data_IF_468187010086
#
_entry.id   IF_468187010086
#
_cell.length_a   1.000
_cell.length_b   1.000
_cell.length_c   1.000
_cell.angle_alpha   90.00
_cell.angle_beta   90.00
_cell.angle_gamma   90.00
#
_symmetry.space_group_name_H-M   'P 1'
#
loop_
_entity.id
_entity.type
_entity.pdbx_description
1 polymer ?
#
# COMPACT_ATOMS: atom_id res chain seq x y z
N UNK A 1 -1.72 7.91 17.52
CA UNK A 1 -2.83 8.06 16.33
C UNK A 1 -3.00 6.41 16.33
N UNK A 2 -4.17 6.21 17.06
CA UNK A 2 -4.87 4.73 17.39
C UNK A 2 -5.20 3.91 15.86
N UNK A 3 -5.46 5.15 14.91
CA UNK A 3 -6.39 4.68 13.78
C UNK A 3 -5.05 4.08 12.81
N UNK A 4 -3.53 5.01 12.76
CA UNK A 4 -2.65 4.29 12.54
C UNK A 4 -2.11 3.20 12.83
N UNK A 5 -1.87 2.97 14.15
CA UNK A 5 -1.56 1.62 14.88
C UNK A 5 -2.59 0.52 14.49
N UNK A 6 -3.64 0.76 14.55
CA UNK A 6 -4.56 -0.22 13.76
C UNK A 6 -4.61 -0.55 12.51
N UNK A 7 -4.35 0.40 11.67
CA UNK A 7 -3.95 -0.41 10.33
C UNK A 7 -2.56 -0.76 10.25
N UNK A 8 -1.44 -0.52 11.02
CA UNK A 8 -0.44 -1.32 11.10
C UNK A 8 -0.25 -2.83 11.44
N UNK A 9 -1.14 -2.83 12.50
CA UNK A 9 -1.41 -3.95 13.06
C UNK A 9 -2.74 -5.29 12.41
N UNK A 10 -2.91 -4.64 12.11
CA UNK A 10 -3.91 -5.39 11.21
C UNK A 10 -4.33 -5.90 9.70
N UNK A 11 -3.72 -4.38 9.18
CA UNK A 11 -4.56 -4.15 7.51
C UNK A 11 -2.97 -4.41 6.76
N UNK A 12 -1.89 -3.87 7.48
CA UNK A 12 -0.53 -3.81 6.74
C UNK A 12 -0.36 -5.11 5.87
N UNK A 13 -0.15 -6.22 6.79
CA UNK A 13 0.07 -7.55 6.27
C UNK A 13 -0.49 -8.08 5.08
N UNK A 14 -2.09 -7.42 4.86
CA UNK A 14 -2.72 -8.00 3.24
C UNK A 14 -1.99 -7.33 2.31
N UNK A 15 -1.32 -6.10 1.92
CA UNK A 15 -0.86 -5.79 1.02
C UNK A 15 0.58 -6.39 0.66
N UNK A 16 0.83 -6.88 -0.38
CA UNK A 16 2.23 -7.27 -0.91
C UNK A 16 3.29 -6.64 -0.78
N UNK A 17 2.52 -5.66 -1.74
CA UNK A 17 4.07 -4.57 -1.75
C UNK A 17 3.88 -3.09 -1.02
N UNK A 18 3.52 -3.33 0.09
CA UNK A 18 3.19 -2.10 0.56
C UNK A 18 4.53 -2.55 2.35
N UNK A 19 5.26 -1.50 2.40
CA UNK A 19 6.31 -1.58 3.57
C UNK A 19 6.22 -0.25 4.88
N UNK A 20 6.30 -0.64 6.03
CA UNK A 20 6.46 0.00 7.00
C UNK A 20 8.11 0.67 7.35
N UNK A 21 8.15 1.68 7.21
CA UNK A 21 9.45 2.22 7.87
C UNK A 21 9.35 3.63 8.93
N UNK A 22 10.06 2.89 10.19
CA UNK A 22 9.85 3.81 11.81
C UNK A 22 10.55 5.18 11.41
N UNK A 23 10.97 5.47 10.38
CA UNK A 23 12.16 6.79 10.53
C UNK A 23 11.57 8.12 11.07
N UNK A 24 9.98 7.92 10.69
CA UNK A 24 9.16 9.35 10.41
C UNK A 24 8.17 9.30 11.11
N UNK A 25 7.64 8.72 12.63
CA UNK A 25 6.68 8.32 13.66
C UNK A 25 6.00 9.86 13.75
N UNK A 26 6.96 10.77 13.63
CA UNK A 26 6.22 12.10 14.03
C UNK A 26 4.78 12.89 12.72
N UNK A 27 5.66 12.12 11.52
CA UNK A 27 4.65 12.61 10.39
C UNK A 27 4.86 11.48 9.61
N UNK A 28 3.83 10.68 9.94
CA UNK A 28 3.76 9.59 9.16
C UNK A 28 3.00 9.84 7.43
N UNK A 29 3.27 9.16 6.86
CA UNK A 29 2.74 9.59 5.22
C UNK A 29 3.12 7.86 4.54
N UNK A 30 1.67 7.66 3.73
CA UNK A 30 2.12 6.65 2.27
C UNK A 30 3.18 7.55 1.30
N UNK A 31 4.34 6.66 0.50
CA UNK A 31 4.88 7.23 -0.20
C UNK A 31 4.83 6.09 -1.17
N UNK A 32 4.27 6.55 -2.24
CA UNK A 32 4.06 5.83 -3.66
C UNK A 32 5.16 5.74 -4.68
N UNK A 33 5.69 4.85 -4.88
CA UNK A 33 6.86 4.74 -6.02
C UNK A 33 6.38 3.98 -7.68
N UNK A 34 6.85 4.85 -8.47
CA UNK A 34 6.60 3.64 -9.97
C UNK A 34 7.69 2.51 -9.61
N UNK A 35 7.56 2.42 -11.02
CA UNK A 35 8.84 1.02 -11.28
C UNK A 35 10.14 0.97 -11.47
N UNK A 36 10.70 2.52 -11.66
CA UNK A 36 11.92 3.13 -11.37
C UNK A 36 12.12 3.72 -10.16
N UNK A 37 11.63 3.05 -9.25
CA UNK A 37 11.59 3.67 -7.89
C UNK A 37 11.35 4.85 -7.71
N UNK A 38 11.34 5.72 -8.24
CA UNK A 38 10.79 7.25 -8.18
C UNK A 38 9.64 7.59 -7.07
N UNK A 39 9.97 8.48 -6.10
CA UNK A 39 8.18 8.76 -5.58
C UNK A 39 7.36 9.57 -6.45
N UNK A 40 6.76 9.08 -6.87
CA UNK A 40 5.32 9.77 -7.53
C UNK A 40 4.28 10.37 -6.70
N UNK A 41 4.44 9.94 -5.42
CA UNK A 41 2.61 10.57 -4.39
C UNK A 41 3.35 10.64 -3.62
N UNK A 42 2.73 11.63 -2.42
CA UNK A 42 3.14 11.40 -1.00
C UNK A 42 1.41 12.29 -0.26
N UNK A 43 1.01 11.18 0.65
CA UNK A 43 -0.20 11.25 0.98
C UNK A 43 -0.22 11.54 2.82
N UNK A 44 -0.13 12.86 3.27
CA UNK A 44 0.14 12.48 4.97
C UNK A 44 -0.90 12.00 5.53
N UNK A 45 -0.63 10.62 6.42
CA UNK A 45 -1.52 9.65 7.37
C UNK A 45 -2.11 10.54 8.21
N UNK A 46 -1.78 11.22 9.39
CA UNK A 46 -2.25 12.35 10.54
C UNK A 46 -3.75 12.26 10.99
N UNK A 47 -4.51 12.59 9.80
CA UNK A 47 -5.81 12.92 10.17
C UNK A 47 -6.96 11.57 8.97
N UNK A 48 -5.97 10.61 8.74
CA UNK A 48 -6.70 9.51 8.07
C UNK A 48 -7.43 8.30 9.08
N UNK A 49 -8.16 7.58 8.75
CA UNK A 49 -8.37 6.39 9.31
C UNK A 49 -7.92 5.39 9.02
N UNK A 50 -8.08 3.97 9.44
CA UNK A 50 -7.45 2.82 9.27
C UNK A 50 -8.30 2.48 7.80
N UNK A 51 -9.97 2.61 7.66
CA UNK A 51 -10.16 2.38 6.60
C UNK A 51 -9.93 3.20 5.30
N UNK A 52 -9.76 4.46 5.92
CA UNK A 52 -9.71 5.48 4.58
C UNK A 52 -8.30 5.08 4.13
N UNK A 53 -7.40 4.57 4.76
CA UNK A 53 -6.02 4.29 4.36
C UNK A 53 -6.72 3.07 3.29
N UNK A 54 -7.12 1.84 3.56
CA UNK A 54 -7.61 0.63 2.80
C UNK A 54 -8.13 1.26 1.67
N UNK A 55 -9.33 2.31 1.30
CA UNK A 55 -9.86 2.69 0.27
C UNK A 55 -8.69 3.39 -0.38
N UNK A 56 -8.53 4.36 0.05
CA UNK A 56 -7.30 4.78 -0.92
C UNK A 56 -6.13 3.37 -1.43
N UNK A 57 -5.66 2.88 -0.85
CA UNK A 57 -4.82 2.25 -1.55
C UNK A 57 -5.88 1.21 -2.52
N UNK A 58 -6.94 0.48 -1.87
CA UNK A 58 -7.97 -0.21 -2.99
C UNK A 58 -8.57 0.71 -4.46
N UNK A 59 -8.57 1.98 -4.02
CA UNK A 59 -8.47 3.02 -5.22
C UNK A 59 -7.55 3.58 -6.11
N UNK A 60 -6.30 2.66 -5.80
CA UNK A 60 -5.55 2.83 -6.94
C UNK A 60 -5.02 1.55 -7.40
N UNK A 61 -5.28 0.39 -6.88
CA UNK A 61 -5.83 -0.90 -7.92
C UNK A 61 -4.31 -1.37 -6.90
N UNK A 62 -4.29 -1.25 -5.37
CA UNK A 62 -3.51 -2.25 -4.67
C UNK A 62 -4.51 -3.69 -4.32
N UNK A 63 -3.22 -4.76 -4.70
CA UNK A 63 -4.03 -6.13 -4.55
C UNK A 63 -4.34 -6.27 -2.89
N UNK A 64 -5.02 -6.78 -2.09
CA UNK A 64 -5.33 -6.66 -0.97
C UNK A 64 -6.21 -8.36 -0.61
N UNK A 65 -4.83 -9.21 -0.21
CA UNK A 65 -5.48 -10.44 0.07
C UNK A 65 -6.26 -11.11 1.26
N UNK A 66 -6.98 -12.13 1.06
CA UNK A 66 -7.99 -12.00 2.26
C UNK A 66 -7.58 -12.47 3.67
N UNK A 67 -6.18 -13.34 3.60
CA UNK A 67 -5.70 -13.27 5.10
C UNK A 67 -4.20 -12.71 4.84
N UNK A 68 -3.30 -12.90 5.77
CA UNK A 68 -2.01 -12.29 5.73
C UNK A 68 -1.24 -13.87 5.84
N UNK A 69 -0.39 -13.44 4.74
CA UNK A 69 0.97 -15.30 4.32
C UNK A 69 -0.30 -15.78 2.94
N UNK A 70 -1.33 -15.25 2.65
CA UNK A 70 -1.70 -16.11 1.56
C UNK A 70 -0.78 -15.45 0.23
N UNK A 71 -0.65 -16.54 -0.50
CA UNK A 71 0.45 -15.91 -1.85
C UNK A 71 -0.34 -15.19 -2.83
N UNK A 72 -0.18 -14.16 -3.46
CA UNK A 72 -0.47 -13.53 -4.51
C UNK A 72 -0.87 -14.33 -5.54
N UNK A 73 -2.04 -14.25 -6.21
CA UNK A 73 -2.04 -14.81 -7.39
C UNK A 73 -1.30 -13.82 -8.52
N UNK A 74 -0.53 -14.89 -9.46
CA UNK A 74 0.10 -14.67 -10.79
C UNK A 74 -0.20 -13.32 -11.14
N UNK A 75 -1.46 -12.64 -11.37
CA UNK A 75 -2.12 -11.79 -12.00
C UNK A 75 -2.35 -10.63 -11.35
N UNK A 76 -2.04 -10.50 -10.10
CA UNK A 76 -1.63 -9.46 -9.30
C UNK A 76 -0.86 -9.41 -8.53
N UNK A 77 0.65 -9.98 -9.15
CA UNK A 77 1.43 -9.68 -8.48
C UNK A 77 2.47 -8.48 -8.75
N UNK A 78 2.29 -8.25 -10.03
CA UNK A 78 2.19 -6.46 -10.48
C UNK A 78 1.85 -5.54 -9.80
N UNK A 79 0.23 -5.69 -9.42
CA UNK A 79 -0.77 -4.49 -9.27
C UNK A 79 -0.36 -3.56 -8.06
N UNK A 80 -0.28 -2.42 -8.35
CA UNK A 80 -1.16 -1.36 -9.17
C UNK A 80 -0.25 -1.26 -10.22
N UNK A 81 1.37 -1.76 -10.27
CA UNK A 81 1.71 -1.11 -12.02
C UNK A 81 1.26 -2.11 -12.65
N UNK A 82 0.83 -1.66 -13.62
CA UNK A 82 0.29 -2.65 -15.16
C UNK A 82 1.61 -3.23 -15.10
N UNK A 83 2.08 -4.91 -15.77
CA UNK A 83 2.78 -5.51 -16.23
C UNK A 83 2.79 -4.69 -17.55
N UNK A 84 4.02 -4.47 -17.99
CA UNK A 84 4.38 -3.80 -19.35
C UNK A 84 3.73 -4.60 -20.39
N UNK A 85 2.03 -3.91 -21.20
CA UNK A 85 1.43 -4.69 -22.24
C UNK A 85 2.53 -4.82 -22.95
N UNK A 86 2.78 -6.04 -23.39
CA UNK A 86 3.48 -6.17 -24.55
C UNK A 86 3.07 -5.38 -25.62
N UNK A 87 3.30 -4.22 -26.06
CA UNK A 87 3.24 -3.79 -26.99
C UNK A 87 3.50 -4.35 -28.16
N UNK A 88 2.31 -5.70 -28.88
CA UNK A 88 2.36 -6.27 -29.54
C UNK A 88 2.26 -5.31 -30.87
#
# INVERSE_FOLDING_TARGET
>A
MPELYKFLMERLGLYHNLEYDSRDNKNPRLIFYNEKDEEVKIVPLKKMKSDEICDLLDSLGFYKRSQKGEDVPEEFMNFPLKAPRDEL
#
